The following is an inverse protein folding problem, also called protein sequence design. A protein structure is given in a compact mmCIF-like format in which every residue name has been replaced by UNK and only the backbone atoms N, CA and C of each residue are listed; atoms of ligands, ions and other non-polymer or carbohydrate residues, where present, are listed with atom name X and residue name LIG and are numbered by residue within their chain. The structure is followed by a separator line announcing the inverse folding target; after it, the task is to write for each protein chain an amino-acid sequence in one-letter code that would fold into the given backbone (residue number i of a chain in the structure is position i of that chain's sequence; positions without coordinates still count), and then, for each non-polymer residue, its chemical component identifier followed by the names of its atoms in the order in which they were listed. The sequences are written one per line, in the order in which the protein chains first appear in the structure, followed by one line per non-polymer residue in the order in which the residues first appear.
data_IF_264884641366
#
_entry.id   IF_264884641366
#
_cell.length_a   1.000
_cell.length_b   1.000
_cell.length_c   1.000
_cell.angle_alpha   90.00
_cell.angle_beta   90.00
_cell.angle_gamma   90.00
#
_symmetry.space_group_name_H-M   'P 1'
#
loop_
_entity.id
_entity.type
_entity.pdbx_description
1 polymer ?
#
# COMPACT_ATOMS: atom_id res chain seq x y z
N UNK A 1 -25.37 -14.48 15.00
CA UNK A 1 -24.46 -13.47 14.71
C UNK A 1 -23.12 -14.26 14.75
N UNK A 2 -21.73 -14.75 14.15
CA UNK A 2 -21.38 -15.56 14.23
C UNK A 2 -20.24 -14.01 14.45
N UNK A 3 -19.77 -14.20 15.57
CA UNK A 3 -18.52 -13.43 16.06
C UNK A 3 -17.39 -14.22 15.10
N UNK A 4 -17.18 -12.90 14.21
CA UNK A 4 -15.83 -13.11 13.76
C UNK A 4 -14.32 -13.04 14.05
N UNK A 5 -13.39 -13.63 14.69
CA UNK A 5 -12.72 -13.89 16.21
C UNK A 5 -11.68 -13.37 15.48
N UNK A 6 -11.32 -12.55 14.36
CA UNK A 6 -10.08 -11.92 13.20
C UNK A 6 -10.35 -11.86 12.30
N UNK A 7 -10.20 -10.19 12.18
CA UNK A 7 -10.38 -9.50 11.08
C UNK A 7 -8.95 -8.98 10.54
N UNK A 8 -8.73 -9.00 8.87
CA UNK A 8 -7.66 -8.18 8.36
C UNK A 8 -8.27 -7.03 7.59
N UNK A 9 -7.40 -5.77 8.57
CA UNK A 9 -7.55 -4.64 8.00
C UNK A 9 -6.03 -4.10 7.22
N UNK A 10 -6.99 -3.43 6.29
CA UNK A 10 -5.85 -2.41 5.98
C UNK A 10 -6.35 -0.83 6.07
N UNK A 11 -5.07 0.12 6.70
CA UNK A 11 -5.55 1.50 7.05
C UNK A 11 -4.52 1.97 5.90
N UNK A 12 -4.33 3.06 5.14
CA UNK A 12 -3.36 4.07 4.51
C UNK A 12 -4.42 4.67 3.57
N UNK A 13 -3.49 5.05 2.85
CA UNK A 13 -3.84 6.42 2.09
C UNK A 13 -2.84 6.45 0.38
N UNK A 14 -3.48 6.31 -0.62
CA UNK A 14 -2.90 6.66 -2.16
C UNK A 14 -3.05 7.88 -2.72
N UNK A 15 -2.19 7.47 -3.75
CA UNK A 15 -1.95 8.87 -5.10
C UNK A 15 -3.59 9.44 -5.06
N UNK A 16 -4.70 8.56 -5.30
CA UNK A 16 -6.09 8.85 -5.48
C UNK A 16 -6.81 9.16 -4.08
N UNK A 17 -6.17 9.37 -2.93
CA UNK A 17 -6.76 9.53 -1.40
C UNK A 17 -6.05 11.15 -1.19
N UNK A 18 -4.76 11.03 -1.75
CA UNK A 18 -4.10 12.50 -0.64
C UNK A 18 -3.05 12.52 -1.88
N UNK A 19 -3.08 14.02 -1.93
CA UNK A 19 -1.84 14.60 -2.59
C UNK A 19 -0.53 14.54 -2.49
N UNK A 20 0.59 14.60 -3.46
CA UNK A 20 1.64 14.45 -3.29
C UNK A 20 2.41 14.80 -1.49
N UNK A 21 1.97 16.46 -1.52
CA UNK A 21 1.97 16.65 -0.50
C UNK A 21 1.97 16.05 1.15
N UNK A 22 0.93 15.65 0.84
CA UNK A 22 -0.07 14.47 2.09
C UNK A 22 1.23 13.15 2.18
N UNK A 23 1.38 12.73 1.01
CA UNK A 23 2.24 11.23 0.80
C UNK A 23 3.41 11.95 1.53
N UNK A 24 4.06 12.60 1.09
CA UNK A 24 5.61 13.20 1.51
C UNK A 24 5.44 13.05 3.02
N UNK A 25 4.95 13.79 3.64
CA UNK A 25 4.29 13.56 4.97
C UNK A 25 4.19 12.13 5.83
N UNK A 26 3.52 11.62 5.27
CA UNK A 26 3.15 9.82 5.39
C UNK A 26 4.26 9.05 4.94
N UNK A 27 5.13 9.36 4.32
CA UNK A 27 6.09 8.12 3.90
C UNK A 27 7.11 7.75 4.95
N UNK A 28 7.26 6.20 5.16
CA UNK A 28 8.48 5.62 5.75
C UNK A 28 9.45 4.99 4.72
N UNK A 29 10.90 6.25 5.78
CA UNK A 29 12.15 5.67 4.99
C UNK A 29 12.07 3.79 5.22
N UNK A 30 12.74 3.44 3.88
CA UNK A 30 13.51 1.97 4.13
C UNK A 30 13.73 1.42 5.30
N UNK A 31 14.67 2.54 5.77
CA UNK A 31 15.23 1.80 6.78
C UNK A 31 14.31 1.64 8.52
N UNK A 32 13.50 2.23 8.35
CA UNK A 32 12.61 2.72 9.32
C UNK A 32 11.26 1.27 9.43
N UNK A 33 11.03 0.73 8.08
CA UNK A 33 10.20 -0.29 7.86
C UNK A 33 9.90 -1.17 9.39
N UNK A 34 10.83 -2.09 9.38
CA UNK A 34 11.33 -2.86 10.28
C UNK A 34 10.83 -2.34 12.08
N UNK A 35 11.37 -0.85 12.14
CA UNK A 35 11.33 -0.58 13.55
C UNK A 35 9.79 0.52 13.80
N UNK A 36 9.20 0.45 12.56
CA UNK A 36 7.41 0.81 12.96
C UNK A 36 6.88 -0.65 12.60
N UNK A 37 7.09 -1.37 12.44
CA UNK A 37 6.48 -2.95 12.40
C UNK A 37 6.34 -3.40 13.21
N UNK A 38 6.91 -3.33 13.96
CA UNK A 38 7.63 -3.57 15.74
C UNK A 38 6.93 -3.24 16.49
N UNK A 39 6.98 -1.26 16.26
CA UNK A 39 6.33 -0.80 17.49
C UNK A 39 4.60 -1.15 17.20
N UNK A 40 4.15 -1.33 16.03
CA UNK A 40 2.75 -1.73 15.47
C UNK A 40 2.31 -2.23 15.82
N UNK A 41 2.73 -3.50 16.36
CA UNK A 41 3.09 -4.97 17.02
C UNK A 41 2.63 -5.11 18.80
N UNK A 42 3.00 -3.66 18.80
CA UNK A 42 3.16 -3.78 20.28
C UNK A 42 1.62 -3.18 20.59
N UNK A 43 1.01 -2.31 19.69
CA UNK A 43 -0.24 -2.11 19.98
C UNK A 43 -1.29 -2.91 20.12
N UNK A 44 -2.26 -2.43 20.79
CA UNK A 44 -3.53 -3.24 21.15
C UNK A 44 -4.06 -4.01 20.04
N UNK A 45 -4.90 -4.50 20.05
CA UNK A 45 -5.35 -5.19 18.51
C UNK A 45 -4.67 -5.79 17.79
N UNK A 46 -3.59 -5.30 17.72
CA UNK A 46 -2.82 -5.76 16.30
C UNK A 46 -2.05 -7.03 16.68
N UNK A 47 -2.04 -8.40 15.80
CA UNK A 47 -1.93 -9.40 15.64
C UNK A 47 -0.92 -9.60 14.86
N UNK A 48 -1.27 -8.85 13.47
CA UNK A 48 0.24 -9.46 12.81
C UNK A 48 -0.15 -8.05 11.76
N UNK A 49 1.30 -7.46 11.54
CA UNK A 49 1.10 -5.87 10.55
C UNK A 49 2.13 -6.13 9.57
N UNK A 50 2.33 -5.72 8.38
CA UNK A 50 2.76 -5.30 7.31
C UNK A 50 2.66 -3.50 7.10
N UNK A 51 3.79 -2.87 6.70
CA UNK A 51 3.69 -1.92 6.12
C UNK A 51 4.22 -1.90 4.94
N UNK A 52 3.23 -1.32 3.72
CA UNK A 52 4.19 -1.19 2.33
C UNK A 52 3.86 0.32 2.21
N UNK A 53 5.19 1.12 1.79
CA UNK A 53 5.10 2.39 1.80
C UNK A 53 6.02 2.83 0.34
N UNK A 54 5.34 3.17 -0.28
CA UNK A 54 6.20 3.49 -1.91
C UNK A 54 6.01 5.45 -1.97
N UNK A 55 6.24 6.00 -3.37
CA UNK A 55 5.67 7.41 -3.51
C UNK A 55 4.48 7.62 -3.69
N UNK A 56 3.97 6.00 -4.18
CA UNK A 56 2.36 6.44 -4.54
C UNK A 56 1.19 5.85 -3.23
N UNK A 57 1.45 5.51 -2.39
CA UNK A 57 0.98 4.52 -1.53
C UNK A 57 1.53 4.78 -0.02
N UNK A 58 0.90 4.51 1.17
CA UNK A 58 1.44 4.16 2.88
C UNK A 58 0.01 3.47 3.15
N UNK A 59 0.65 2.12 3.45
CA UNK A 59 -1.15 0.85 3.81
C UNK A 59 -0.21 0.06 5.29
N UNK A 60 -0.80 0.29 5.94
CA UNK A 60 -0.85 -0.47 7.06
C UNK A 60 -1.81 -2.09 7.15
N UNK A 61 -0.96 -3.12 6.58
CA UNK A 61 -1.64 -4.23 6.38
C UNK A 61 -2.40 -4.80 8.07
N UNK A 62 -3.42 -5.10 8.73
CA UNK A 62 -2.71 -6.20 10.15
C UNK A 62 -3.44 -7.01 9.98
N UNK A 63 -3.52 -8.01 10.93
CA UNK A 63 -4.73 -8.69 11.35
C UNK A 63 -4.77 -8.46 12.50
N UNK A 64 -6.38 -8.01 12.91
CA UNK A 64 -6.70 -7.78 14.55
C UNK A 64 -7.81 -8.56 14.56
N UNK A 65 -7.85 -8.20 15.88
CA UNK A 65 -9.08 -9.07 16.75
C UNK A 65 -10.45 -8.31 17.08
N UNK A 66 -10.29 -6.52 16.69
CA UNK A 66 -11.36 -6.22 17.09
C UNK A 66 -11.26 -4.81 15.85
N UNK A 67 -11.98 -4.28 14.18
CA UNK A 67 -12.00 -3.78 13.74
C UNK A 67 -11.83 -2.51 14.41
N UNK A 68 -12.80 -1.86 15.26
CA UNK A 68 -12.61 -0.25 15.67
C UNK A 68 -11.62 -0.18 16.28
N UNK A 69 -11.05 -0.84 17.42
CA UNK A 69 -9.93 -1.63 18.36
C UNK A 69 -8.73 -0.83 17.33
N UNK A 70 -8.30 -1.56 16.15
CA UNK A 70 -7.55 -2.15 15.13
C UNK A 70 -7.51 -0.23 14.41
N UNK A 71 -8.46 0.23 13.80
CA UNK A 71 -8.34 0.99 13.10
C UNK A 71 -8.02 2.46 14.34
N UNK A 72 -8.70 2.36 15.20
CA UNK A 72 -8.24 3.68 16.34
C UNK A 72 -6.93 2.98 16.35
N UNK A 73 -6.26 2.34 16.88
CA UNK A 73 -4.71 2.09 17.38
C UNK A 73 -3.76 2.38 16.07
N UNK A 74 -4.04 1.75 14.66
CA UNK A 74 -3.30 2.43 13.05
C UNK A 74 -3.46 3.71 13.04
N UNK A 75 -4.27 4.49 13.35
CA UNK A 75 -4.46 6.12 13.14
C UNK A 75 -3.65 6.91 13.81
N UNK A 76 -3.74 6.13 15.47
CA UNK A 76 -3.09 6.80 16.65
C UNK A 76 -1.28 6.66 16.64
N UNK A 77 -0.78 5.55 15.65
CA UNK A 77 0.39 5.01 15.09
C UNK A 77 1.06 5.62 13.99
N UNK A 78 -0.02 6.19 13.36
CA UNK A 78 0.42 7.01 11.82
C UNK A 78 0.77 8.31 12.39
N UNK A 79 -0.55 9.22 13.55
CA UNK A 79 -0.48 10.66 13.82
C UNK A 79 0.76 10.47 14.54
N UNK A 80 1.15 9.61 15.47
CA UNK A 80 2.44 9.33 16.71
C UNK A 80 3.65 9.26 16.07
N UNK A 81 3.79 8.45 14.95
CA UNK A 81 4.68 8.44 14.12
C UNK A 81 5.46 9.46 13.72
N UNK A 82 4.97 10.14 12.94
CA UNK A 82 4.36 11.41 11.84
C UNK A 82 4.78 12.75 12.67
N UNK A 83 4.81 12.42 14.07
CA UNK A 83 4.32 13.97 14.40
C UNK A 83 2.90 14.98 14.11
N UNK A 84 1.85 14.30 13.51
CA UNK A 84 0.67 14.55 13.33
C UNK A 84 -0.54 14.80 13.71
N UNK A 85 -1.53 15.50 13.73
CA UNK A 85 -2.83 15.22 14.31
C UNK A 85 -3.61 14.12 14.05
N UNK A 86 -4.17 13.59 14.25
CA UNK A 86 -5.06 12.75 13.68
C UNK A 86 -6.12 13.33 13.03
N UNK A 87 -6.70 14.43 13.27
CA UNK A 87 -7.60 15.16 12.58
C UNK A 87 -6.97 15.34 10.86
N UNK A 88 -5.93 15.91 10.51
CA UNK A 88 -5.17 15.85 9.50
C UNK A 88 -4.88 14.71 8.45
N UNK A 89 -4.70 13.43 9.21
CA UNK A 89 -4.40 12.70 8.76
C UNK A 89 -5.55 11.45 8.29
N UNK A 90 -6.66 11.66 8.54
CA UNK A 90 -7.77 10.95 8.98
C UNK A 90 -8.82 11.00 7.34
N UNK A 91 -8.69 12.32 6.50
CA UNK A 91 -9.39 12.58 5.69
C UNK A 91 -9.02 11.87 4.80
N UNK A 92 -7.78 11.53 4.38
CA UNK A 92 -7.39 10.89 3.60
C UNK A 92 -6.82 9.42 3.71
N UNK A 93 -7.46 8.90 4.56
CA UNK A 93 -7.29 7.57 5.30
C UNK A 93 -8.08 7.07 4.54
N UNK A 94 -8.32 5.82 3.71
CA UNK A 94 -9.24 4.57 3.59
C UNK A 94 -9.01 3.60 4.39
N UNK A 95 -10.45 2.71 4.68
CA UNK A 95 -10.19 1.21 5.05
C UNK A 95 -10.59 0.34 4.36
N UNK A 96 -10.04 -0.86 4.24
CA UNK A 96 -10.42 -2.33 3.59
C UNK A 96 -10.61 -3.30 4.77
N UNK A 97 -11.69 -3.82 4.70
CA UNK A 97 -11.75 -4.92 5.69
C UNK A 97 -12.00 -6.25 5.56
N UNK A 98 -11.49 -7.60 5.85
CA UNK A 98 -11.79 -8.57 5.62
C UNK A 98 -11.33 -9.13 3.73
N UNK A 99 -12.52 -9.23 3.28
CA UNK A 99 -12.42 -10.12 2.19
C UNK A 99 -11.81 -8.49 1.25
N UNK A 100 -12.56 -7.49 1.35
CA UNK A 100 -11.95 -6.09 0.66
C UNK A 100 -10.67 -5.69 0.63
N UNK A 101 -10.05 -6.10 2.02
CA UNK A 101 -8.35 -6.15 2.48
C UNK A 101 -7.41 -7.13 1.39
N UNK A 102 -8.06 -8.72 1.80
CA UNK A 102 -7.48 -9.46 0.62
C UNK A 102 -7.67 -9.14 -0.98
N UNK A 103 -8.64 -8.59 -1.44
CA UNK A 103 -8.57 -8.27 -2.60
C UNK A 103 -7.89 -7.07 -3.15
N UNK A 104 -7.69 -5.65 -2.17
CA UNK A 104 -7.09 -4.62 -1.97
C UNK A 104 -5.57 -5.16 -2.43
N UNK A 105 -5.20 -6.30 -1.34
CA UNK A 105 -3.55 -6.81 -1.65
C UNK A 105 -3.72 -7.17 -3.20
N UNK A 106 -4.59 -8.11 -3.04
CA UNK A 106 -4.02 -8.41 -4.46
C UNK A 106 -4.12 -7.74 -5.84
N UNK A 107 -4.80 -6.77 -5.70
CA UNK A 107 -5.05 -5.76 -6.29
C UNK A 107 -3.90 -4.87 -6.83
N UNK A 108 -3.23 -4.43 -5.82
CA UNK A 108 -2.11 -3.64 -5.29
C UNK A 108 -0.90 -4.71 -5.79
N UNK A 109 -0.57 -5.70 -5.17
CA UNK A 109 0.45 -6.90 -6.06
C UNK A 109 0.36 -7.20 -7.57
N UNK A 110 -0.62 -6.85 -7.98
CA UNK A 110 -0.84 -7.04 -9.34
C UNK A 110 -0.70 -5.69 -10.20
N UNK A 111 -0.87 -4.73 -9.68
CA UNK A 111 -0.70 -3.26 -10.12
C UNK A 111 -1.97 -3.07 -10.64
N UNK A 112 -2.83 -3.60 -10.02
CA UNK A 112 -4.06 -2.93 -10.64
C UNK A 112 -4.69 -1.64 -10.12
N UNK A 113 -4.29 -1.64 -8.53
CA UNK A 113 -4.45 -0.57 -8.26
C UNK A 113 -3.25 0.43 -8.08
N UNK A 114 -2.19 0.46 -8.99
CA UNK A 114 -0.94 1.45 -9.73
C UNK A 114 -1.13 2.87 -10.07
N UNK A 115 -0.53 3.80 -10.08
CA UNK A 115 -0.92 4.54 -10.76
C UNK A 115 -0.91 4.63 -12.31
N UNK A 116 0.09 3.24 -12.32
CA UNK A 116 0.28 2.88 -14.13
C UNK A 116 -0.19 1.29 -13.38
N UNK A 117 -1.13 1.22 -14.41
CA UNK A 117 -2.01 -0.56 -13.96
C UNK A 117 -0.87 -1.05 -15.37
N UNK A 118 -0.95 -2.32 -13.99
CA UNK A 118 0.48 -3.59 -14.53
C UNK A 118 1.97 -3.19 -14.29
N UNK A 119 2.36 -2.35 -13.73
CA UNK A 119 3.45 -1.75 -13.37
C UNK A 119 3.90 -2.78 -12.54
N UNK A 120 4.98 -3.32 -12.80
CA UNK A 120 5.98 -4.28 -12.11
C UNK A 120 6.72 -3.97 -10.62
N UNK A 121 7.17 -2.48 -10.71
CA UNK A 121 7.56 -2.14 -9.40
C UNK A 121 6.90 -2.38 -8.29
N UNK A 122 5.85 -2.28 -7.92
CA UNK A 122 4.85 -2.29 -6.71
C UNK A 122 4.72 -4.04 -6.42
N UNK A 123 5.31 -5.04 -7.24
CA UNK A 123 5.40 -6.21 -6.32
C UNK A 123 6.79 -6.53 -5.76
N UNK A 124 7.59 -5.67 -6.43
CA UNK A 124 9.33 -5.59 -5.78
C UNK A 124 8.92 -4.88 -4.41
N UNK A 125 7.91 -4.12 -4.82
CA UNK A 125 7.84 -3.32 -3.28
C UNK A 125 6.86 -4.18 -2.18
N UNK A 126 5.76 -4.83 -2.36
CA UNK A 126 5.30 -5.94 -1.93
C UNK A 126 6.40 -7.00 -1.22
N UNK A 127 6.97 -7.65 -2.27
CA UNK A 127 8.23 -8.25 -1.49
C UNK A 127 9.32 -8.10 -0.74
N UNK A 128 9.60 -6.84 -1.06
CA UNK A 128 10.08 -6.24 0.11
C UNK A 128 10.16 -6.12 1.31
N UNK A 129 8.82 -5.66 1.60
CA UNK A 129 7.73 -5.10 2.91
C UNK A 129 7.43 -6.18 4.21
N UNK A 130 7.38 -7.60 2.96
CA UNK A 130 7.08 -8.82 3.46
C UNK A 130 8.32 -9.46 3.79
N UNK A 131 9.10 -9.38 3.42
CA UNK A 131 10.74 -9.67 3.79
C UNK A 131 11.04 -8.91 5.04
N UNK A 132 10.76 -7.96 5.70
CA UNK A 132 10.71 -7.38 6.53
C UNK A 132 10.17 -7.46 7.62
N UNK A 133 8.72 -7.61 7.12
CA UNK A 133 8.43 -8.08 7.85
C UNK A 133 8.14 -9.87 8.53
N UNK A 134 8.65 -10.40 7.84
CA UNK A 134 8.91 -11.82 8.71
C UNK A 134 10.64 -12.01 9.34
N UNK A 135 11.60 -10.78 9.02
CA UNK A 135 12.94 -10.40 9.48
C UNK A 135 12.63 -10.31 11.15
N UNK A 136 11.48 -9.29 11.27
CA UNK A 136 10.94 -8.35 12.81
C UNK A 136 10.10 -9.32 13.16
N UNK A 137 9.53 -10.34 12.84
CA UNK A 137 8.54 -11.49 13.09
C UNK A 137 7.11 -10.87 13.73
N UNK A 138 6.76 -10.05 12.72
CA UNK A 138 5.36 -9.32 12.84
C UNK A 138 4.37 -9.82 12.41
N UNK A 139 4.91 -10.65 11.48
CA UNK A 139 3.75 -11.58 10.54
C UNK A 139 3.65 -12.95 11.36
N UNK A 140 2.38 -13.27 11.32
CA UNK A 140 2.01 -15.09 11.73
C UNK A 140 1.63 -15.86 10.33
N UNK A 141 1.22 -16.77 11.09
CA UNK A 141 0.23 -18.04 9.61
C UNK A 141 -0.71 -16.82 8.89
N UNK A 142 -1.33 -16.11 9.28
CA UNK A 142 -2.38 -15.68 7.96
C UNK A 142 -1.20 -14.98 7.05
N UNK A 143 -0.90 -13.61 7.50
CA UNK A 143 0.29 -12.92 6.15
C UNK A 143 1.09 -13.44 5.61
N UNK A 144 1.77 -14.56 6.53
CA UNK A 144 2.90 -15.44 5.88
C UNK A 144 2.05 -16.04 4.40
N UNK A 145 0.91 -16.48 4.61
CA UNK A 145 0.34 -17.25 3.61
C UNK A 145 -0.27 -16.26 2.73
N UNK A 146 -0.94 -15.17 3.44
CA UNK A 146 -1.69 -14.27 1.79
C UNK A 146 -0.52 -13.83 0.85
N UNK A 147 0.19 -12.98 1.90
CA UNK A 147 1.15 -12.49 1.00
C UNK A 147 1.86 -13.36 -0.01
N UNK A 148 2.65 -14.62 0.42
CA UNK A 148 3.03 -15.69 -0.55
C UNK A 148 1.94 -15.97 -1.63
N UNK A 149 0.17 -15.96 -1.47
CA UNK A 149 -0.48 -15.66 -2.43
C UNK A 149 -0.38 -14.54 -3.19
N UNK A 150 -0.14 -13.44 -2.93
CA UNK A 150 -0.56 -12.66 -3.23
C UNK A 150 0.91 -12.11 -4.29
N UNK A 151 2.18 -12.79 -3.81
CA UNK A 151 3.33 -12.79 -4.58
C UNK A 151 2.74 -13.77 -5.71
N UNK A 152 2.28 -14.63 -5.88
CA UNK A 152 2.24 -15.48 -6.54
C UNK A 152 1.25 -15.30 -7.18
N UNK A 153 -0.15 -14.69 -7.40
CA UNK A 153 -0.95 -14.49 -8.26
C UNK A 153 -0.27 -13.16 -9.23
N UNK A 154 0.74 -12.24 -8.49
CA UNK A 154 1.35 -11.54 -9.27
C UNK A 154 2.15 -12.14 -10.56
N UNK A 155 2.96 -12.94 -9.93
CA UNK A 155 3.72 -13.03 -11.17
C UNK A 155 2.85 -14.32 -12.12
N UNK A 156 1.79 -14.62 -11.86
CA UNK A 156 1.35 -15.36 -12.72
C UNK A 156 0.19 -14.19 -13.84
N UNK A 157 -0.43 -13.55 -12.94
CA UNK A 157 -0.38 -12.32 -13.86
C UNK A 157 0.26 -11.63 -14.73
N UNK A 158 1.28 -11.47 -14.78
CA UNK A 158 2.57 -10.93 -15.35
C UNK A 158 2.78 -11.90 -16.25
N UNK A 159 2.64 -13.23 -16.32
CA UNK A 159 3.37 -14.23 -16.78
C UNK A 159 2.27 -14.54 -18.04
N UNK A 160 0.65 -15.07 -17.94
CA UNK A 160 -0.28 -14.95 -18.48
C UNK A 160 -1.03 -13.68 -18.85
N UNK A 161 -1.18 -12.64 -18.73
CA UNK A 161 -1.45 -11.51 -19.23
C UNK A 161 -0.29 -10.80 -20.00
N UNK A 162 -0.79 -9.74 -21.04
CA UNK A 162 -0.25 -9.06 -21.03
C UNK A 162 0.16 -7.67 -20.17
N UNK A 163 -0.47 -7.98 -19.32
CA UNK A 163 -0.86 -6.72 -18.22
C UNK A 163 0.84 -5.95 -17.92
N UNK A 164 2.24 -6.57 -17.67
CA UNK A 164 3.45 -5.74 -17.89
C UNK A 164 3.80 -5.36 -18.61
N UNK A 165 3.46 -6.20 -20.30
CA UNK A 165 4.48 -6.02 -21.34
C UNK A 165 3.78 -4.29 -21.82
N UNK A 166 2.39 -3.90 -21.63
CA UNK A 166 1.98 -2.60 -21.71
C UNK A 166 1.85 -1.60 -20.83
N UNK A 167 2.76 -1.75 -19.67
CA UNK A 167 2.81 -1.01 -18.86
C UNK A 167 3.67 0.58 -19.15
N UNK A 168 2.81 1.57 -19.39
CA UNK A 168 3.34 2.76 -20.02
C UNK A 168 3.92 3.31 -18.42
N UNK A 169 5.26 3.33 -18.14
CA UNK A 169 5.53 3.67 -16.96
C UNK A 169 5.37 5.62 -16.63
N UNK A 170 5.52 5.95 -15.51
CA UNK A 170 5.73 7.46 -15.29
C UNK A 170 6.83 8.01 -16.09
N UNK A 171 7.92 7.18 -16.09
CA UNK A 171 9.26 7.43 -17.04
C UNK A 171 9.08 7.25 -18.44
N UNK A 172 7.54 6.22 -18.91
CA UNK A 172 7.44 7.08 -20.38
C UNK A 172 6.42 7.94 -20.65
N UNK A 173 5.65 8.25 -19.77
CA UNK A 173 5.10 9.90 -19.57
C UNK A 173 5.50 10.95 -19.52
N UNK A 174 6.76 10.57 -18.71
CA UNK A 174 7.84 11.53 -19.25
C UNK A 174 8.64 12.53 -20.40
N UNK A 175 8.81 11.19 -20.97
CA UNK A 175 9.43 11.08 -22.13
C UNK A 175 8.52 11.76 -23.53
N UNK A 176 7.05 10.99 -22.99
CA UNK A 176 5.92 11.45 -24.05
C UNK A 176 5.84 13.14 -23.92
N UNK A 177 5.65 13.56 -22.84
CA UNK A 177 5.80 14.96 -22.46
C UNK A 177 6.87 15.72 -22.96
N UNK A 178 8.31 15.47 -23.03
CA UNK A 178 9.76 16.00 -23.44
C UNK A 178 9.24 15.65 -25.00
N UNK A 179 8.78 15.20 -25.53
CA UNK A 179 8.61 15.03 -27.11
C UNK A 179 7.46 16.02 -27.71
N UNK A 180 6.68 16.30 -26.53
CA UNK A 180 5.54 17.61 -27.42
C UNK A 180 6.43 18.77 -27.28
N UNK A 181 7.18 18.77 -26.18
CA UNK A 181 8.02 20.55 -25.56
C UNK A 181 9.03 20.47 -26.91
N UNK A 182 9.80 19.34 -26.98
CA UNK A 182 10.60 19.55 -27.89
C UNK A 182 11.00 19.01 -29.21
N UNK A 183 9.84 18.06 -29.70
CA UNK A 183 9.62 17.37 -31.54
C UNK A 183 10.76 16.58 -31.08
N UNK A 184 11.93 17.15 -31.18
CA UNK A 184 12.98 15.68 -31.50
C UNK A 184 14.16 15.48 -30.11
N UNK A 185 14.52 14.66 -29.81
CA UNK A 185 15.12 14.08 -28.91
C UNK A 185 16.73 13.93 -28.64
N UNK A 186 17.17 13.83 -30.33
CA UNK A 186 18.37 13.68 -30.48
C UNK A 186 19.51 14.61 -29.92
N UNK A 187 19.06 15.79 -30.06
CA UNK A 187 20.11 16.27 -29.86
C UNK A 187 19.77 17.16 -28.83
N UNK A 188 18.93 16.63 -27.43
CA UNK A 188 18.45 17.05 -26.25
C UNK A 188 19.50 15.93 -25.73
N UNK A 189 20.00 16.92 -24.32
CA UNK A 189 20.68 16.61 -22.97
C UNK A 189 20.08 16.66 -22.18
N UNK A 190 19.99 15.22 -21.23
CA UNK A 190 19.33 14.56 -20.45
C UNK A 190 19.79 14.53 -19.13
N UNK A 191 20.09 15.22 -17.86
CA UNK A 191 20.58 15.39 -16.76
C UNK A 191 19.47 14.32 -16.04
N UNK A 192 20.10 13.32 -15.79
CA UNK A 192 19.47 12.37 -14.36
C UNK A 192 19.70 12.47 -13.30
N UNK A 193 19.14 13.02 -11.62
CA UNK A 193 19.29 13.26 -10.59
C UNK A 193 19.04 12.11 -9.49
N UNK A 194 19.79 11.52 -9.43
CA UNK A 194 19.54 10.20 -8.59
C UNK A 194 19.85 8.87 -9.01
N UNK A 195 20.06 7.71 -8.80
CA UNK A 195 20.41 6.20 -9.28
C UNK A 195 19.42 5.63 -8.70
N UNK A 196 18.14 5.56 -8.82
CA UNK A 196 17.08 5.16 -8.25
C UNK A 196 16.39 4.20 -9.26
N UNK A 197 16.03 3.32 -9.21
CA UNK A 197 15.08 2.22 -10.47
C UNK A 197 14.37 3.13 -11.20
N UNK A 198 13.22 3.91 -10.91
CA UNK A 198 12.86 5.13 -11.85
C UNK A 198 13.32 5.83 -12.71
N UNK A 199 14.42 6.38 -11.49
CA UNK A 199 15.78 7.07 -12.84
C UNK A 199 16.13 6.36 -13.62
N UNK A 200 16.81 5.17 -13.54
CA UNK A 200 17.06 4.13 -14.51
C UNK A 200 16.46 3.97 -15.37
N UNK A 201 14.76 3.26 -15.44
CA UNK A 201 13.98 3.54 -16.52
C UNK A 201 13.55 4.35 -16.85
N UNK A 202 13.57 5.49 -16.68
CA UNK A 202 13.47 7.18 -17.41
C UNK A 202 14.56 6.94 -18.73
N UNK A 203 15.55 6.88 -18.03
CA UNK A 203 16.94 6.53 -18.76
C UNK A 203 17.20 5.90 -19.84
N UNK A 204 16.33 4.46 -19.83
CA UNK A 204 16.25 3.27 -20.81
C UNK A 204 14.95 3.79 -21.77
N UNK A 205 14.07 4.31 -21.55
CA UNK A 205 12.98 5.49 -22.44
C UNK A 205 13.46 6.12 -23.38
N UNK A 206 14.24 6.93 -22.68
CA UNK A 206 14.90 8.60 -23.35
C UNK A 206 16.30 7.53 -24.56
N UNK A 207 17.17 7.19 -24.05
CA UNK A 207 17.96 5.85 -25.02
C UNK A 207 17.14 5.56 -26.09
N UNK A 208 15.95 4.69 -26.29
CA UNK A 208 14.90 4.36 -27.09
C UNK A 208 14.48 5.14 -27.79
N UNK A 209 14.82 6.10 -27.34
CA UNK A 209 14.18 7.33 -28.23
C UNK A 209 15.06 7.97 -28.92
N UNK A 210 16.32 7.82 -29.07
CA UNK A 210 17.89 8.05 -29.32
C UNK A 210 17.79 9.51 -28.86
N UNK A 211 18.09 9.84 -27.82
CA UNK A 211 18.22 11.13 -27.18
C UNK A 211 19.85 11.00 -27.07
N UNK A 212 20.64 12.63 -27.48
CA UNK A 212 21.88 13.05 -27.93
C UNK A 212 22.79 12.88 -26.66
N UNK A 213 22.73 13.59 -25.41
CA UNK A 213 23.87 13.45 -24.41
C UNK A 213 22.85 12.82 -23.09
N UNK A 214 23.58 12.04 -21.99
CA UNK A 214 23.22 11.80 -21.21
C UNK A 214 24.19 12.31 -19.76
N UNK A 215 23.76 12.78 -18.94
CA UNK A 215 24.30 12.82 -17.41
C UNK A 215 23.81 12.59 -16.16
N UNK A 216 24.73 11.56 -15.54
CA UNK A 216 24.03 10.95 -14.61
C UNK A 216 24.91 11.92 -13.21
N UNK A 217 23.72 12.55 -12.47
CA UNK A 217 24.40 13.00 -11.26
C UNK A 217 24.09 12.59 -10.00
N UNK A 218 24.44 11.52 -8.71
CA UNK A 218 24.07 11.24 -7.81
C UNK A 218 25.14 11.74 -6.57
N UNK A 219 24.79 11.76 -5.36
CA UNK A 219 25.39 12.03 -3.91
C UNK A 219 26.47 10.87 -4.05
N UNK A 220 26.49 9.57 -4.27
CA UNK A 220 27.35 8.71 -4.35
C UNK A 220 27.63 8.57 -5.66
N UNK A 221 29.10 8.95 -5.96
CA UNK A 221 29.95 8.84 -7.40
C UNK A 221 29.85 7.77 -8.19
N UNK A 222 30.04 6.61 -7.52
CA UNK A 222 29.88 5.35 -7.91
C UNK A 222 28.82 4.88 -8.74
N UNK A 223 28.27 4.98 -7.80
CA UNK A 223 26.35 4.85 -8.53
C UNK A 223 26.19 5.87 -9.52
N UNK A 224 26.57 7.16 -9.85
CA UNK A 224 26.44 7.83 -10.80
C UNK A 224 26.85 6.98 -12.40
N UNK A 225 28.16 6.73 -11.69
CA UNK A 225 29.41 5.90 -12.82
C UNK A 225 28.85 4.25 -13.33
N UNK A 226 28.14 4.05 -12.31
CA UNK A 226 27.56 2.85 -13.05
C UNK A 226 26.45 2.60 -13.82
N UNK A 227 25.48 3.46 -13.62
CA UNK A 227 24.02 4.09 -14.25
C UNK A 227 24.45 5.34 -15.47
N UNK A 228 25.59 5.45 -15.44
CA UNK A 228 26.04 6.49 -16.56
C UNK A 228 26.78 5.55 -17.41
N UNK A 229 27.47 4.66 -17.48
CA UNK A 229 28.00 3.30 -18.07
C UNK A 229 27.28 2.84 -19.10
N UNK A 230 25.75 2.45 -18.26
CA UNK A 230 24.66 1.80 -18.92
C UNK A 230 24.01 2.32 -20.25
N UNK A 231 24.58 3.67 -20.23
CA UNK A 231 23.61 4.96 -21.27
C UNK A 231 24.80 5.06 -22.22
N UNK A 232 26.22 5.21 -22.14
CA UNK A 232 26.97 5.83 -22.14
C UNK A 232 27.14 6.92 -22.38
N UNK A 233 26.86 7.70 -21.19
CA UNK A 233 26.53 8.82 -20.33
C UNK A 233 27.53 9.18 -19.88
N UNK A 234 27.88 10.78 -19.46
CA UNK A 234 28.91 10.98 -18.73
C UNK A 234 28.58 11.30 -16.84
N UNK A 235 28.86 10.15 -16.04
CA UNK A 235 28.61 10.53 -14.56
C UNK A 235 29.65 11.92 -14.09
N UNK A 236 29.01 12.46 -13.25
CA UNK A 236 29.10 13.79 -12.40
C UNK A 236 29.19 13.55 -11.01
N UNK A 237 29.80 14.67 -10.44
CA UNK A 237 29.40 14.53 -8.97
C UNK A 237 28.22 15.64 -8.33
N UNK A 238 27.86 15.68 -7.25
CA UNK A 238 26.58 16.59 -6.83
C UNK A 238 26.96 18.37 -7.36
N UNK A 239 28.63 18.86 -6.82
CA UNK A 239 28.71 19.75 -6.29
C UNK A 239 28.87 20.39 -7.92
N UNK A 240 28.62 19.56 -9.72
CA UNK A 240 28.63 20.12 -10.44
C UNK A 240 27.04 20.05 -11.23
N UNK A 241 26.22 20.51 -10.39
CA UNK A 241 24.74 20.04 -10.33
C UNK A 241 24.14 21.35 -11.38
N UNK A 242 24.33 22.82 -10.63
CA UNK A 242 23.99 23.87 -11.26
C UNK A 242 25.18 23.98 -12.49
N UNK A 243 26.09 23.44 -12.99
CA UNK A 243 27.02 23.69 -13.85
C UNK A 243 25.54 23.10 -14.80
N UNK A 244 25.70 21.38 -14.62
CA UNK A 244 25.35 20.95 -16.11
C UNK A 244 23.61 21.17 -16.07
N UNK A 245 22.80 21.42 -15.07
CA UNK A 245 21.44 22.16 -14.81
C UNK A 245 21.29 23.23 -16.02
N UNK A 246 22.44 24.37 -16.43
CA UNK A 246 22.86 24.88 -17.15
C UNK A 246 22.67 24.70 -18.81
N UNK A 247 23.39 23.83 -18.60
CA UNK A 247 23.41 22.62 -20.15
C UNK A 247 22.13 21.54 -20.00
N UNK A 248 21.63 21.06 -19.39
CA UNK A 248 21.18 20.16 -19.62
C UNK A 248 19.34 20.94 -20.16
N UNK A 249 19.04 19.84 -21.08
CA UNK A 249 17.41 20.40 -21.87
C UNK A 249 16.42 19.48 -20.99
N UNK A 250 16.95 18.77 -20.41
CA UNK A 250 15.67 17.05 -19.56
C UNK A 250 16.39 17.32 -18.54
N UNK A 251 15.86 16.90 -17.12
CA UNK A 251 16.03 16.75 -15.87
C UNK A 251 14.91 16.00 -15.29
N UNK A 252 15.24 14.46 -14.97
CA UNK A 252 15.01 13.76 -14.25
C UNK A 252 15.14 13.66 -12.93
N UNK A 253 14.76 13.56 -11.78
CA UNK A 253 14.95 13.51 -10.47
C UNK A 253 14.53 12.07 -9.71
N UNK A 254 14.84 11.54 -9.28
CA UNK A 254 14.52 10.22 -8.35
C UNK A 254 15.88 10.00 -7.29
N UNK A 255 15.44 10.88 -6.56
CA UNK A 255 16.32 10.85 -5.03
C UNK A 255 15.64 10.17 -3.99
N UNK A 256 16.22 9.98 -3.15
CA UNK A 256 15.69 9.75 -1.65
C UNK A 256 16.13 10.84 -0.48
N UNK A 257 16.27 12.29 -0.99
CA UNK A 257 16.29 13.24 -0.13
C UNK A 257 15.24 14.07 0.81
N UNK A 258 15.80 14.57 1.72
CA UNK A 258 14.56 14.39 2.66
C UNK A 258 14.29 15.91 2.57
N UNK A 259 14.92 16.54 1.37
CA UNK A 259 14.88 18.15 1.59
C UNK A 259 15.04 18.31 -0.15
N UNK A 260 14.76 19.40 -0.48
CA UNK A 260 14.86 19.82 -1.96
C UNK A 260 15.98 19.83 -2.55
N UNK A 261 16.44 18.91 -3.51
CA UNK A 261 18.06 19.12 -4.22
C UNK A 261 18.04 20.21 -5.17
N UNK A 262 17.05 20.31 -6.01
CA UNK A 262 17.17 21.64 -6.77
C UNK A 262 15.74 22.90 -6.12
N UNK A 263 16.79 23.92 -5.78
CA UNK A 263 15.52 25.08 -5.96
C UNK A 263 15.64 26.26 -6.51
N UNK A 264 14.05 27.03 -6.60
CA UNK A 264 13.79 28.22 -7.33
C UNK A 264 15.66 29.03 -8.00
N UNK A 265 15.98 29.15 -7.24
CA UNK A 265 16.86 29.99 -6.91
C UNK A 265 17.96 29.59 -8.24
N UNK A 266 18.16 28.07 -7.57
CA UNK A 266 19.67 27.46 -8.72
C UNK A 266 18.60 27.68 -10.02
N UNK A 267 17.55 27.50 -10.36
CA UNK A 267 16.52 27.23 -11.50
C UNK A 267 16.61 28.88 -12.73
N UNK A 268 16.82 29.76 -11.52
CA UNK A 268 16.60 30.50 -11.85
C UNK A 268 18.19 31.38 -12.12
N UNK A 269 18.99 31.05 -11.31
CA UNK A 269 20.67 30.98 -12.06
C UNK A 269 21.12 30.50 -13.07
N UNK A 270 20.73 29.02 -13.73
CA UNK A 270 20.88 28.29 -14.92
C UNK A 270 20.23 29.09 -15.73
N UNK A 271 18.83 29.61 -15.87
CA UNK A 271 18.05 29.98 -16.80
C UNK A 271 18.65 31.41 -17.63
N UNK A 272 19.15 32.25 -16.41
CA UNK A 272 20.30 33.46 -17.34
C UNK A 272 21.63 32.60 -18.23
N UNK A 273 21.86 31.57 -18.02
CA UNK A 273 22.84 30.81 -18.73
C UNK A 273 22.28 30.57 -19.85
N UNK A 274 21.16 30.08 -19.94
CA UNK A 274 20.55 29.22 -20.79
C UNK A 274 19.87 30.45 -22.34
N UNK A 275 19.50 31.59 -21.87
CA UNK A 275 19.27 32.30 -22.84
C UNK A 275 17.77 31.89 -23.39
N UNK A 276 16.93 31.67 -22.90
CA UNK A 276 15.67 30.88 -23.28
C UNK A 276 15.05 30.10 -23.88
N UNK A 277 16.09 29.12 -23.33
CA UNK A 277 16.57 27.55 -23.97
C UNK A 277 14.90 27.07 -23.05
N UNK A 278 14.10 26.43 -23.37
CA UNK A 278 12.92 25.69 -22.38
C UNK A 278 13.83 24.69 -21.44
N UNK A 279 13.52 24.58 -20.24
CA UNK A 279 14.15 23.28 -19.59
C UNK A 279 13.06 22.53 -19.01
N UNK A 280 12.84 21.26 -19.25
CA UNK A 280 12.18 20.74 -18.77
C UNK A 280 11.92 19.79 -17.57
N UNK A 281 11.63 19.77 -16.74
CA UNK A 281 11.96 18.74 -15.20
C UNK A 281 11.22 18.13 -15.06
N UNK A 282 11.20 16.86 -14.97
CA UNK A 282 10.22 15.66 -13.97
C UNK A 282 11.09 14.73 -12.89
N UNK A 283 9.92 15.23 -11.92
CA UNK A 283 10.38 15.05 -10.07
C UNK A 283 9.38 13.49 -10.18
N UNK A 284 10.17 12.53 -10.11
CA UNK A 284 9.75 11.39 -9.67
C UNK A 284 10.06 11.02 -8.35
N UNK A 285 10.58 11.52 -7.64
CA UNK A 285 10.89 11.41 -5.61
C UNK A 285 9.65 11.28 -4.87
N UNK A 286 9.47 11.29 -4.22
CA UNK A 286 8.48 11.28 -2.82
C UNK A 286 9.50 11.19 -1.63
N UNK A 287 9.78 11.96 -0.77
CA UNK A 287 9.49 13.25 -0.88
C UNK A 287 10.37 13.98 -2.05
N UNK A 288 9.79 15.15 -2.48
CA UNK A 288 10.05 15.83 -3.71
C UNK A 288 11.45 16.43 -3.95
N UNK A 289 12.15 15.86 -4.95
CA UNK A 289 13.82 16.81 -4.85
C UNK A 289 13.61 18.35 -5.59
N UNK A 290 12.61 18.61 -6.49
CA UNK A 290 12.21 20.07 -6.59
C UNK A 290 11.44 20.85 -5.88
N UNK A 291 12.00 22.04 -5.60
CA UNK A 291 11.08 22.93 -5.03
C UNK A 291 9.61 23.47 -5.73
N UNK A 292 8.73 23.16 -5.48
CA UNK A 292 7.06 23.31 -6.82
C UNK A 292 7.24 24.67 -7.01
N UNK A 293 8.36 26.05 -6.55
CA UNK A 293 8.11 27.42 -6.53
C UNK A 293 8.90 27.30 -8.19
N UNK A 294 10.00 26.43 -8.67
CA UNK A 294 10.61 26.20 -9.70
C UNK A 294 9.23 26.67 -10.85
N UNK A 295 7.83 26.26 -10.80
CA UNK A 295 7.05 26.36 -11.88
C UNK A 295 6.62 27.74 -12.15
N UNK A 296 6.95 28.74 -11.30
CA UNK A 296 7.17 30.05 -11.36
C UNK A 296 8.11 30.67 -12.30
N UNK A 297 9.23 29.93 -12.61
CA UNK A 297 10.14 30.20 -13.44
C UNK A 297 9.97 30.56 -14.82
N UNK A 298 10.15 31.29 -15.28
CA UNK A 298 9.32 31.88 -16.90
C UNK A 298 10.55 30.69 -17.81
N UNK A 299 10.03 29.73 -18.72
CA UNK A 299 10.82 28.29 -19.11
C UNK A 299 11.11 27.40 -18.58
N UNK A 300 11.12 27.13 -17.48
CA UNK A 300 10.87 26.07 -16.76
C UNK A 300 9.38 25.36 -16.57
N UNK A 301 9.32 24.12 -17.13
CA UNK A 301 8.58 23.36 -17.12
C UNK A 301 8.71 22.01 -15.90
N UNK A 302 8.07 22.32 -14.73
CA UNK A 302 8.05 21.17 -14.23
C UNK A 302 7.03 20.37 -13.72
N UNK A 303 7.02 18.94 -13.92
CA UNK A 303 6.17 18.11 -13.54
C UNK A 303 6.24 17.16 -12.33
N UNK A 304 5.69 17.30 -11.94
CA UNK A 304 5.66 15.99 -10.25
C UNK A 304 4.98 14.61 -10.87
N UNK A 305 5.33 13.89 -9.84
CA UNK A 305 4.78 12.10 -10.11
C UNK A 305 2.97 12.48 -10.68
N UNK A 306 2.16 13.36 -9.98
CA UNK A 306 0.78 13.17 -10.21
C UNK A 306 0.47 13.71 -11.18
N UNK A 307 1.20 15.01 -12.07
CA UNK A 307 0.70 15.81 -13.20
C UNK A 307 0.82 14.52 -14.55
N UNK A 308 2.02 13.10 -14.34
CA UNK A 308 2.38 12.30 -15.23
C UNK A 308 0.95 12.13 -15.45
N UNK A 309 -0.29 11.05 -14.15
CA UNK A 309 -1.21 10.56 -14.26
C UNK A 309 -1.99 10.67 -15.62
N UNK A 310 -2.44 11.98 -15.89
CA UNK A 310 -3.10 12.70 -16.78
C UNK A 310 -3.07 11.77 -17.77
N UNK A 311 -1.18 11.78 -18.28
CA UNK A 311 -0.83 10.73 -19.68
C UNK A 311 -0.99 9.61 -20.04
N UNK A 312 -0.68 8.69 -18.64
CA UNK A 312 -1.29 7.52 -18.48
C UNK A 312 -2.79 7.38 -18.49
N UNK A 313 -3.07 7.68 -18.12
CA UNK A 313 -5.05 7.74 -18.13
C UNK A 313 -5.59 7.94 -20.17
N UNK A 314 -4.85 8.31 -20.81
CA UNK A 314 -4.88 8.58 -22.44
C UNK A 314 -5.13 7.05 -22.79
N UNK A 315 -4.36 6.09 -22.27
CA UNK A 315 -4.15 4.31 -22.94
C UNK A 315 -4.89 3.80 -22.07
N UNK A 316 -6.09 3.96 -21.56
CA UNK A 316 -6.60 3.18 -20.30
C UNK A 316 -7.74 1.96 -21.96
N UNK A 317 -7.98 2.21 -22.73
CA UNK A 317 -8.73 1.08 -22.95
C UNK A 317 -8.55 -0.19 -23.64
N UNK A 318 -6.95 -0.03 -24.02
CA UNK A 318 -6.76 -1.11 -24.21
C UNK A 318 -5.88 -2.20 -22.86
N UNK A 319 -5.93 -1.54 -22.14
CA UNK A 319 -5.57 -1.82 -20.46
C UNK A 319 -7.22 -2.55 -19.68
N UNK A 320 -8.09 -2.06 -20.08
CA UNK A 320 -9.21 -2.78 -19.20
C UNK A 320 -9.61 -4.13 -19.60
N UNK A 321 -9.59 -4.78 -21.21
CA UNK A 321 -9.76 -6.14 -21.64
C UNK A 321 -9.00 -7.05 -20.52
N UNK A 322 -7.60 -6.09 -20.57
CA UNK A 322 -6.51 -6.95 -19.61
C UNK A 322 -6.17 -7.54 -18.33
N UNK A 323 -6.83 -5.82 -17.48
CA UNK A 323 -7.31 -5.91 -16.39
C UNK A 323 -8.45 -6.70 -15.93
N UNK A 324 -9.35 -6.60 -16.78
CA UNK A 324 -10.84 -7.95 -16.75
C UNK A 324 -9.88 -9.39 -16.51
N UNK A 325 -9.16 -9.88 -17.29
CA UNK A 325 -8.17 -10.81 -17.19
C UNK A 325 -7.77 -11.11 -15.54
N UNK A 326 -6.81 -10.49 -14.98
CA UNK A 326 -6.33 -10.09 -13.95
C UNK A 326 -7.60 -10.36 -13.19
N UNK A 327 -8.12 -9.46 -13.20
CA UNK A 327 -9.17 -9.43 -11.68
C UNK A 327 -10.36 -10.37 -11.60
N UNK A 328 -10.26 -11.67 -12.88
CA UNK A 328 -10.50 -12.94 -12.63
C UNK A 328 -9.42 -14.24 -11.81
N UNK A 329 -8.15 -13.66 -12.10
CA UNK A 329 -7.34 -14.51 -11.65
C UNK A 329 -7.41 -14.34 -9.62
N UNK A 330 -7.66 -12.78 -9.37
CA UNK A 330 -7.54 -12.54 -8.55
C UNK A 330 -8.84 -13.14 -7.58
N UNK A 331 -10.36 -13.08 -8.53
CA UNK A 331 -11.06 -13.75 -8.34
C UNK A 331 -11.35 -15.24 -7.41
N UNK A 332 -10.73 -15.95 -8.38
CA UNK A 332 -10.27 -17.56 -7.94
C UNK A 332 -9.48 -17.35 -6.16
N UNK A 333 -8.10 -16.52 -6.77
CA UNK A 333 -7.13 -16.73 -5.47
C UNK A 333 -7.76 -16.48 -3.99
N UNK A 334 -8.73 -15.03 -4.39
CA UNK A 334 -10.03 -14.95 -3.40
C UNK A 334 -10.47 -15.86 -2.81
N UNK A 335 -10.92 -16.98 -3.32
CA UNK A 335 -11.89 -18.19 -2.83
C UNK A 335 -11.20 -19.65 -2.42
N UNK A 336 -9.50 -19.40 -2.85
CA UNK A 336 -8.55 -20.36 -2.44
C UNK A 336 -8.20 -19.36 -1.11
N UNK A 337 -7.78 -18.76 -0.80
CA UNK A 337 -7.60 -18.28 0.34
C UNK A 337 -8.96 -18.24 1.38
N UNK A 338 -9.57 -18.24 1.20
CA UNK A 338 -10.88 -18.15 2.34
C UNK A 338 -11.40 -19.72 2.50
N UNK A 339 -11.00 -20.78 1.67
CA UNK A 339 -11.07 -21.88 1.99
C UNK A 339 -9.69 -22.32 2.79
N UNK A 340 -8.57 -21.72 2.74
CA UNK A 340 -7.64 -22.34 3.46
C UNK A 340 -7.81 -21.25 4.71
N UNK A 341 -8.25 -20.13 5.09
CA UNK A 341 -8.33 -19.47 6.12
C UNK A 341 -9.46 -20.56 7.05
N UNK A 342 -10.28 -20.61 6.63
CA UNK A 342 -11.48 -21.94 7.11
C UNK A 342 -10.76 -22.96 7.45
N UNK A 343 -10.08 -23.47 7.02
CA UNK A 343 -8.79 -24.61 7.59
C UNK A 343 -8.22 -24.53 8.54
N UNK A 344 -8.00 -23.03 8.72
CA UNK A 344 -6.82 -22.87 9.77
C UNK A 344 -7.41 -23.03 11.60
N UNK A 345 -6.89 -24.34 12.03
CA UNK A 345 -7.12 -25.37 13.06
C UNK A 345 -7.23 -23.81 14.40
N UNK A 346 -6.41 -22.96 14.63
CA UNK A 346 -6.48 -22.00 15.26
C UNK A 346 -7.90 -21.44 15.34
N UNK A 347 -8.44 -20.80 14.18
CA UNK A 347 -9.43 -19.77 14.15
C UNK A 347 -10.77 -20.18 14.58
N UNK A 348 -11.59 -21.26 14.27
CA UNK A 348 -12.25 -22.42 14.92
C UNK A 348 -12.18 -22.73 16.85
N UNK A 349 -10.88 -22.73 17.56
CA UNK A 349 -10.62 -22.85 18.42
C UNK A 349 -10.62 -21.35 19.90
N UNK A 350 -10.05 -20.42 18.68
CA UNK A 350 -10.10 -19.20 19.77
C UNK A 350 -11.70 -18.35 19.13
N UNK A 351 -12.66 -18.82 18.50
CA UNK A 351 -13.72 -18.65 18.02
C UNK A 351 -14.76 -18.95 19.23
N UNK A 352 -14.75 -20.50 19.07
CA UNK A 352 -15.23 -21.85 20.23
C UNK A 352 -15.03 -21.06 21.80
N UNK A 353 -13.66 -20.64 22.12
CA UNK A 353 -13.02 -20.17 23.25
C UNK A 353 -13.98 -18.79 23.89
N UNK A 354 -14.05 -17.73 22.65
CA UNK A 354 -14.62 -16.79 22.97
C UNK A 354 -16.50 -16.69 22.64
N UNK A 355 -16.84 -17.64 22.32
CA UNK A 355 -18.11 -18.07 21.96
C UNK A 355 -18.93 -18.95 23.61
N UNK A 356 -18.06 -19.81 24.05
CA UNK A 356 -18.04 -19.89 25.62
C UNK A 356 -18.33 -18.70 26.40
N UNK A 357 -17.11 -18.44 26.83
CA UNK A 357 -17.18 -17.25 27.68
C UNK A 357 -17.74 -15.91 27.23
N UNK A 358 -18.75 -15.51 26.12
CA UNK A 358 -19.90 -14.27 25.55
C UNK A 358 -21.07 -15.46 26.19
N UNK A 359 -21.39 -16.43 26.01
CA UNK A 359 -22.50 -17.20 26.43
C UNK A 359 -22.23 -17.20 28.26
N UNK A 360 -21.19 -17.41 28.62
CA UNK A 360 -21.41 -17.59 30.22
C UNK A 360 -21.87 -16.26 30.85
N UNK A 361 -21.06 -15.09 30.11
CA UNK A 361 -21.77 -13.64 30.09
C UNK A 361 -23.09 -13.11 30.13
N UNK A 362 -23.41 -13.81 29.00
CA UNK A 362 -24.97 -13.70 28.64
C UNK A 362 -26.18 -14.19 29.47
N UNK A 363 -25.89 -15.58 30.71
CA UNK A 363 -26.03 -16.12 31.37
C UNK A 363 -26.24 -15.22 32.64
N UNK A 364 -24.66 -14.80 33.05
CA UNK A 364 -25.01 -13.98 33.93
C UNK A 364 -25.69 -12.77 33.87
N UNK A 365 -25.39 -12.07 32.63
CA UNK A 365 -26.43 -10.70 33.04
C UNK A 365 -27.99 -11.25 32.73
N UNK A 366 -28.54 -12.27 32.13
CA UNK A 366 -29.54 -12.54 32.31
C UNK A 366 -29.69 -12.93 33.65
N UNK A 367 -29.32 -13.74 34.51
CA UNK A 367 -29.07 -14.34 36.01
C UNK A 367 -29.40 -12.38 36.73
N UNK A 368 -28.34 -11.50 36.71
CA UNK A 368 -28.47 -10.17 36.79
C UNK A 368 -30.15 -9.48 36.73
N UNK A 369 -29.95 -9.79 35.93
CA UNK A 369 -31.99 -8.91 35.17
C UNK A 369 -32.92 -9.64 36.17
N UNK A 370 -32.98 -10.76 36.09
CA UNK A 370 -33.98 -11.66 37.06
C UNK A 370 -33.79 -10.79 38.50
N UNK A 371 -32.32 -11.28 39.20
CA UNK A 371 -32.57 -10.59 40.53
C UNK A 371 -32.39 -9.50 41.00
N UNK A 372 -32.46 -8.30 39.94
CA UNK A 372 -32.51 -7.11 40.10
C UNK A 372 -33.18 -6.56 39.13
N UNK A 373 -34.71 -6.43 39.42
CA UNK A 373 -35.34 -5.98 38.16
C UNK A 373 -35.65 -4.27 38.33
N UNK A 374 -35.24 -4.00 39.14
CA UNK A 374 -35.29 -2.20 39.14
C UNK A 374 -34.05 -1.82 38.93
N UNK A 375 -33.13 -2.10 38.19
CA UNK A 375 -31.67 -1.51 37.59
C UNK A 375 -32.42 -0.68 36.26
N UNK A 376 -31.78 0.28 36.00
CA UNK A 376 -32.04 1.24 35.20
C UNK A 376 -31.28 0.89 33.87
N UNK A 377 -31.81 1.19 32.85
CA UNK A 377 -31.01 0.81 31.19
C UNK A 377 -29.35 1.13 31.60
N UNK A 378 -29.44 2.25 31.84
CA UNK A 378 -28.38 3.04 31.94
C UNK A 378 -27.04 1.86 33.11
N UNK A 379 -27.22 1.74 34.45
CA UNK A 379 -27.16 0.52 34.89
C UNK A 379 -26.89 -0.57 34.60
N UNK A 380 -27.47 -1.07 33.32
CA UNK A 380 -27.81 -2.31 32.70
C UNK A 380 -26.46 -2.47 31.85
N UNK A 381 -26.74 -1.12 31.25
CA UNK A 381 -25.57 -0.69 29.98
C UNK A 381 -24.10 -0.94 30.78
N UNK A 382 -23.60 -0.30 32.00
CA UNK A 382 -22.61 -0.34 32.74
C UNK A 382 -22.11 -2.07 33.09
N UNK A 383 -23.03 -2.68 33.38
CA UNK A 383 -22.51 -4.02 34.08
C UNK A 383 -22.55 -4.59 32.67
N UNK A 384 -22.98 -4.32 31.85
CA UNK A 384 -22.57 -4.69 30.49
C UNK A 384 -21.26 -4.91 30.08
N UNK A 385 -20.89 -3.40 29.90
CA UNK A 385 -19.90 -2.94 29.38
C UNK A 385 -18.83 -3.69 30.54
N UNK A 386 -18.42 -3.43 31.81
CA UNK A 386 -17.53 -3.92 32.83
C UNK A 386 -17.70 -5.34 33.10
N UNK A 387 -18.85 -6.20 32.38
CA UNK A 387 -18.75 -7.85 32.66
C UNK A 387 -17.79 -8.18 31.01
N UNK A 388 -18.31 -7.60 29.78
CA UNK A 388 -17.40 -7.85 28.68
C UNK A 388 -15.85 -7.30 28.58
N UNK A 389 -15.62 -6.24 29.51
CA UNK A 389 -14.39 -5.64 29.63
C UNK A 389 -13.65 -7.16 30.31
N UNK A 390 -13.89 -7.61 31.51
CA UNK A 390 -13.46 -8.54 32.68
C UNK A 390 -13.52 -10.00 31.45
N UNK A 391 -14.15 -10.38 30.77
CA UNK A 391 -14.04 -11.55 29.99
C UNK A 391 -12.81 -11.49 28.75
N UNK A 392 -13.02 -10.05 28.38
CA UNK A 392 -11.92 -9.51 27.25
C UNK A 392 -10.28 -9.69 27.73
N UNK A 393 -10.26 -9.18 29.14
CA UNK A 393 -9.00 -8.98 29.66
C UNK A 393 -8.82 -10.79 30.35
N UNK A 394 -9.85 -11.48 30.58
CA UNK A 394 -9.31 -13.10 31.09
C UNK A 394 -9.08 -13.46 29.65
N UNK A 395 -9.68 -13.45 28.58
CA UNK A 395 -9.26 -14.25 26.83
C UNK A 395 -7.99 -13.91 26.31
N UNK A 396 -7.68 -12.75 26.93
CA UNK A 396 -5.83 -11.90 26.39
C UNK A 396 -5.08 -13.34 26.40
N UNK A 397 -4.62 -13.44 27.15
CA UNK A 397 -3.02 -14.31 27.19
C UNK A 397 -3.44 -15.78 26.94
N UNK A 398 -4.75 -16.58 27.43
CA UNK A 398 -5.19 -18.03 26.13
C UNK A 398 -5.45 -17.45 24.84
N UNK A 399 -5.95 -16.21 24.32
CA UNK A 399 -5.87 -16.30 23.02
C UNK A 399 -4.64 -16.06 22.26
N UNK A 400 -3.31 -15.09 22.77
CA UNK A 400 -2.30 -15.28 22.79
C UNK A 400 -1.61 -16.04 22.12
N UNK A 401 -1.55 -17.27 23.59
CA UNK A 401 -0.83 -18.53 23.76
C UNK A 401 -1.94 -19.74 22.62
N UNK A 402 -2.77 -19.66 22.31
CA UNK A 402 -3.59 -20.21 20.88
C UNK A 402 -2.57 -20.09 19.94
N UNK A 403 -2.47 -18.90 19.78
CA UNK A 403 -1.77 -18.46 18.36
C UNK A 403 -0.31 -18.87 18.28
N UNK A 404 0.69 -18.80 19.42
CA UNK A 404 1.64 -19.17 19.47
C UNK A 404 1.61 -20.02 19.54
N UNK A 405 0.92 -21.27 19.80
CA UNK A 405 0.86 -22.75 19.24
C UNK A 405 0.73 -23.23 17.99
N UNK A 406 -0.38 -21.77 17.34
CA UNK A 406 -0.23 -22.88 15.52
C UNK A 406 0.65 -22.43 14.72
N UNK A 407 1.98 -21.59 15.28
CA UNK A 407 3.04 -21.37 14.59
C UNK A 407 3.80 -22.37 14.78
N UNK A 408 3.78 -23.11 15.65
CA UNK A 408 5.07 -24.32 16.36
C UNK A 408 4.83 -25.61 15.13
N UNK A 409 5.77 -26.30 15.14
CA UNK A 409 5.53 -27.25 14.22
C UNK A 409 4.45 -28.49 15.02
N UNK A 410 4.01 -29.02 15.42
CA UNK A 410 3.42 -29.65 16.09
C UNK A 410 1.95 -29.07 16.65
N UNK A 411 1.28 -28.00 16.13
CA UNK A 411 0.74 -26.96 16.41
C UNK A 411 -0.52 -27.51 16.32
N UNK A 412 -1.28 -28.73 15.67
CA UNK A 412 -2.31 -29.47 15.63
C UNK A 412 -2.32 -30.36 17.14
N UNK A 413 -1.32 -30.96 17.65
CA UNK A 413 -1.61 -31.60 18.75
C UNK A 413 -1.58 -31.10 19.74
N UNK A 414 -1.11 -29.56 19.81
CA UNK A 414 -0.84 -28.95 21.00
C UNK A 414 -2.60 -27.88 21.37
N UNK A 415 -3.23 -28.06 19.73
CA UNK A 415 -4.54 -27.22 19.70
C UNK A 415 -5.17 -28.36 20.46
N UNK A 416 -4.91 -29.46 20.08
CA UNK A 416 -6.25 -30.45 20.74
C UNK A 416 -6.22 -30.29 22.31
N UNK A 417 -5.10 -30.41 22.75
CA UNK A 417 -4.73 -30.03 24.42
C UNK A 417 -5.41 -29.18 24.46
N UNK A 418 -5.37 -27.83 23.69
CA UNK A 418 -5.88 -26.47 24.70
C UNK A 418 -7.49 -26.77 24.00
N UNK A 419 -7.79 -27.41 23.35
CA UNK A 419 -9.46 -27.34 22.76
C UNK A 419 -9.72 -28.48 24.61
N UNK A 420 -9.00 -29.27 24.74
CA UNK A 420 -9.35 -30.15 26.57
C UNK A 420 -9.29 -29.64 27.04
N UNK A 421 -8.35 -28.15 27.53
CA UNK A 421 -8.56 -28.05 28.43
C UNK A 421 -9.60 -26.69 28.70
N UNK A 422 -9.99 -26.15 27.60
CA UNK A 422 -10.77 -25.20 28.11
C UNK A 422 -12.34 -25.86 27.62
N UNK A 423 -12.67 -26.82 27.52
CA UNK A 423 -13.69 -27.83 27.40
C UNK A 423 -14.11 -27.43 26.00
N UNK A 424 -13.62 -27.19 25.05
CA UNK A 424 -14.43 -26.54 23.87
C UNK A 424 -15.06 -27.14 22.73
N UNK A 425 -16.02 -27.35 22.76
CA UNK A 425 -16.36 -28.48 21.59
C UNK A 425 -16.24 -27.63 19.98
N UNK A 426 -15.45 -27.96 19.09
CA UNK A 426 -15.36 -27.41 17.81
C UNK A 426 -15.98 -28.47 16.51
N UNK A 427 -17.39 -28.39 16.40
CA UNK A 427 -17.88 -29.03 15.27
C UNK A 427 -17.08 -28.91 14.11
N UNK A 428 -16.37 -30.07 13.85
CA UNK A 428 -15.90 -30.74 12.88
C UNK A 428 -16.60 -30.09 11.78
N UNK A 429 -16.16 -29.46 10.60
CA UNK A 429 -16.95 -28.78 9.71
C UNK A 429 -17.39 -29.91 8.51
N UNK A 430 -17.09 -31.14 8.54
CA UNK A 430 -17.34 -32.64 8.03
C UNK A 430 -18.63 -32.75 7.76
N UNK A 431 -19.38 -31.98 9.21
CA UNK A 431 -20.44 -32.37 9.00
C UNK A 431 -21.70 -31.15 8.95
N UNK A 432 -20.96 -30.20 8.11
CA UNK A 432 -22.35 -29.42 8.12
C UNK A 432 -22.07 -28.83 6.57
N UNK A 433 -21.45 -29.86 5.34
CA UNK A 433 -21.78 -30.09 4.14
C UNK A 433 -23.39 -30.46 3.38
N UNK A 434 -24.51 -29.68 4.08
CA UNK A 434 -25.61 -29.94 3.71
C UNK A 434 -25.11 -28.69 2.92
N UNK A 435 -25.26 -29.02 1.48
CA UNK A 435 -25.19 -27.32 0.11
C UNK A 435 -26.46 -26.70 0.85
N UNK A 436 -25.30 -25.54 1.71
CA UNK A 436 -26.25 -23.91 0.85
C UNK A 436 -26.56 -23.59 0.11
N UNK A 437 -28.15 -23.86 -0.37
CA UNK A 437 -28.55 -22.97 -1.33
C UNK A 437 -28.20 -21.94 -1.47
N UNK A 438 -27.09 -21.21 -2.43
CA UNK A 438 -26.66 -20.21 -2.74
C UNK A 438 -27.98 -19.52 -2.90
N UNK A 439 -28.51 -18.57 -2.40
CA UNK A 439 -29.39 -17.49 -2.84
C UNK A 439 -27.74 -16.60 -3.39
N UNK A 440 -29.00 -16.80 -4.77
CA UNK A 440 -28.37 -15.52 -5.46
C UNK A 440 -28.59 -14.17 -5.11
N UNK A 441 -27.42 -13.88 -3.77
CA UNK A 441 -27.47 -12.34 -3.95
C UNK A 441 -26.62 -11.86 -4.58
N UNK A 442 -27.38 -11.16 -5.52
CA UNK A 442 -26.57 -10.49 -6.73
C UNK A 442 -25.22 -9.38 -6.19
N UNK A 443 -24.25 -10.23 -6.07
CA UNK A 443 -22.73 -9.28 -6.39
C UNK A 443 -22.66 -8.22 -7.44
N UNK A 444 -23.05 -7.37 -6.83
CA UNK A 444 -22.66 -6.37 -7.16
C UNK A 444 -21.85 -5.50 -7.28
N UNK A 445 -21.23 -6.21 -8.34
CA UNK A 445 -19.64 -5.10 -8.84
C UNK A 445 -20.02 -3.79 -8.46
N UNK A 446 -18.88 -3.33 -7.82
CA UNK A 446 -19.06 -1.70 -7.57
C UNK A 446 -18.62 -1.15 -8.80
N UNK A 447 -19.15 -1.11 -9.66
CA UNK A 447 -19.07 -0.10 -10.54
C UNK A 447 -19.33 1.26 -10.42
N UNK A 448 -17.74 1.32 -10.67
CA UNK A 448 -17.51 3.21 -10.20
C UNK A 448 -18.69 4.09 -10.50
N UNK A 449 -19.12 4.43 -10.22
CA UNK A 449 -20.15 5.79 -10.84
C UNK A 449 -19.66 6.64 -11.59
N UNK A 450 -19.19 6.28 -12.65
CA UNK A 450 -18.83 7.16 -14.09
C UNK A 450 -19.61 7.96 -14.56
N UNK A 451 -20.97 8.68 -13.67
CA UNK A 451 -21.74 9.19 -14.93
C UNK A 451 -22.16 10.14 -13.72
N UNK A 452 -21.07 11.11 -13.55
CA UNK A 452 -21.62 12.61 -12.91
C UNK A 452 -20.62 13.36 -12.81
N UNK A 453 -19.88 13.89 -14.37
CA UNK A 453 -18.58 14.87 -14.67
C UNK A 453 -18.98 15.32 -16.29
N UNK A 454 -19.86 14.94 -16.50
CA UNK A 454 -19.67 15.55 -18.26
C UNK A 454 -21.05 15.90 -18.46
N UNK A 455 -21.91 17.30 -18.03
CA UNK A 455 -22.72 17.53 -18.12
C UNK A 455 -22.91 18.82 -17.87
N UNK A 456 -21.57 19.62 -18.02
CA UNK A 456 -21.92 21.23 -18.59
C UNK A 456 -20.62 21.99 -18.77
N UNK A 457 -20.41 21.94 -20.24
CA UNK A 457 -19.47 22.82 -20.84
C UNK A 457 -20.58 22.31 -22.35
N UNK A 458 -21.57 22.92 -22.53
CA UNK A 458 -21.82 22.85 -23.68
C UNK A 458 -23.38 23.94 -23.70
N UNK A 459 -23.02 25.14 -23.18
CA UNK A 459 -23.90 26.30 -23.77
C UNK A 459 -23.61 27.40 -22.95
N UNK A 460 -22.17 28.08 -23.67
CA UNK A 460 -22.02 29.32 -23.82
C UNK A 460 -20.88 29.70 -24.92
#
# INVERSE_FOLDING_TARGET
VQAEVMHILVVGLDYKTAPVEIREQLSFEPSELGTAMSKLKEEKSILENIVISTCNRTEIYAVVDQLHTGRFYIKRFLADWFGLEKEDVSPYLKFYENDGAVEHLFRVACGLDSMVIGETQILGQVRSSFKVAQEEKTIGTVFNYLFKQAVTVAKRSHAETDIASNAVSVSYAAVELAKKIFGRLSDKHVLILGAGKMGELAAQNLQGQGIGQVTVINRTYEKAKELAGRFSGEPKSLNQLEKTLSEADILISSTGAKQFVITKEMVESANKKRKGRPLFMVDIAVPRDLDPAISEVEGAFLYDIDDLEGIVAANLKERRAVAEQVELLIEAEIVEFKQWLNTLGVVPVISALREKALTIQADTMQSIERKLPNLTHREMKLLNKHTKSIINQMLKDPILKAKEIAAEPNAEEKLLLFKEIFDLQVEDEEQRAEPMQVEQGSFQLFKPNMAQGLATVASE
#
